data_IF_570925387639
#
_entry.id   IF_570925387639
#
_cell.length_a   1.000
_cell.length_b   1.000
_cell.length_c   1.000
_cell.angle_alpha   90.00
_cell.angle_beta   90.00
_cell.angle_gamma   90.00
#
_symmetry.space_group_name_H-M   'P 1'
#
loop_
_entity.id
_entity.type
_entity.pdbx_description
1 polymer ?
#
# COMPACT_ATOMS: atom_id res chain seq x y z
N UNK A 1 -9.57 -7.66 13.74
CA UNK A 1 -9.09 -6.47 13.22
C UNK A 1 -7.81 -6.32 13.13
N UNK A 2 -7.42 -6.60 11.62
CA UNK A 2 -6.05 -6.64 11.53
C UNK A 2 -4.88 -5.44 11.75
N UNK A 3 -4.18 -6.06 12.27
CA UNK A 3 -2.74 -5.11 13.24
C UNK A 3 -1.99 -4.62 12.19
N UNK A 4 -2.18 -4.85 10.71
CA UNK A 4 -1.84 -3.88 9.86
C UNK A 4 -2.32 -2.45 9.73
N UNK A 5 -3.55 -2.64 9.71
CA UNK A 5 -4.26 -1.23 9.58
C UNK A 5 -3.92 -0.40 10.73
N UNK A 6 -3.89 -0.62 11.68
CA UNK A 6 -3.54 -0.02 13.32
C UNK A 6 -2.01 0.77 13.27
N UNK A 7 -1.10 0.13 12.61
CA UNK A 7 0.14 0.76 11.63
C UNK A 7 0.03 1.20 11.07
N UNK A 8 -0.66 1.35 10.07
CA UNK A 8 -0.74 2.31 8.82
C UNK A 8 -0.60 3.67 8.80
N UNK A 9 0.08 4.35 8.41
CA UNK A 9 0.21 6.04 8.84
C UNK A 9 -1.63 6.49 8.13
N UNK A 10 -2.33 7.01 9.07
CA UNK A 10 -3.83 7.01 8.72
C UNK A 10 -3.70 8.31 7.62
N UNK A 11 -2.79 9.16 7.78
CA UNK A 11 -2.72 10.49 6.52
C UNK A 11 -2.08 9.89 5.25
N UNK A 12 -1.21 8.59 5.04
CA UNK A 12 -1.50 8.05 4.31
C UNK A 12 -2.25 7.21 3.36
N UNK A 13 -3.36 6.66 4.05
CA UNK A 13 -4.13 5.48 4.05
C UNK A 13 -5.35 6.35 3.19
N UNK A 14 -5.64 7.93 3.89
CA UNK A 14 -6.38 8.55 3.30
C UNK A 14 -6.62 9.13 1.89
N UNK A 15 -5.15 8.71 1.77
CA UNK A 15 -4.92 9.60 0.31
C UNK A 15 -4.86 8.32 -0.98
N UNK A 16 -5.38 6.71 -0.34
CA UNK A 16 -5.81 6.24 -1.36
C UNK A 16 -6.90 5.45 -1.34
N UNK A 17 -7.32 5.51 -2.04
CA UNK A 17 -8.97 5.28 -2.61
C UNK A 17 -9.20 3.96 -1.81
N UNK A 18 -10.40 3.85 -0.85
CA UNK A 18 -11.07 2.85 -0.17
C UNK A 18 -11.22 1.57 -0.75
N UNK A 19 -11.70 1.86 -2.50
CA UNK A 19 -12.22 1.00 -3.29
C UNK A 19 -10.89 -0.10 -4.27
N UNK A 20 -10.29 1.06 -4.15
CA UNK A 20 -8.66 0.42 -5.04
C UNK A 20 -8.33 0.09 -3.92
N UNK A 21 -8.03 0.20 -2.85
CA UNK A 21 -7.06 -0.45 -1.45
C UNK A 21 -7.52 -2.43 -1.66
N UNK A 22 -8.98 -1.50 -1.60
CA UNK A 22 -9.44 -3.61 -1.35
C UNK A 22 -9.37 -4.55 -2.39
N UNK A 23 -9.66 -3.55 -3.83
CA UNK A 23 -10.00 -4.58 -4.65
C UNK A 23 -8.20 -4.55 -5.47
N UNK A 24 -7.22 -4.29 -4.94
CA UNK A 24 -5.89 -4.35 -5.81
C UNK A 24 -4.82 -4.97 -4.57
N UNK A 25 -5.86 -5.02 -3.27
CA UNK A 25 -5.10 -5.76 -1.63
C UNK A 25 -4.30 -4.87 -1.04
N UNK A 26 -3.89 -3.49 -1.98
CA UNK A 26 -2.60 -2.59 -1.57
C UNK A 26 -2.97 -1.72 -0.48
N UNK A 27 -2.27 -1.88 0.81
CA UNK A 27 -2.32 -0.83 1.79
C UNK A 27 -1.22 -0.07 2.22
N UNK A 28 -1.40 1.40 2.27
CA UNK A 28 -0.05 2.68 1.99
C UNK A 28 0.65 2.13 3.81
N UNK A 29 1.27 1.53 3.77
CA UNK A 29 2.21 1.32 5.63
C UNK A 29 2.62 2.75 6.08
N UNK A 30 3.69 3.33 5.20
CA UNK A 30 4.76 4.28 5.54
C UNK A 30 5.33 4.86 4.48
N UNK A 31 5.89 6.30 4.99
CA UNK A 31 6.56 6.50 3.83
C UNK A 31 8.26 6.22 4.68
N UNK A 32 8.96 6.22 3.66
CA UNK A 32 10.60 5.28 3.57
C UNK A 32 11.62 5.83 2.57
N UNK A 33 12.60 6.90 2.91
CA UNK A 33 13.52 7.10 1.88
C UNK A 33 12.45 8.00 0.86
N UNK A 34 11.75 8.67 1.09
CA UNK A 34 11.35 9.47 0.32
C UNK A 34 10.11 8.56 -1.14
N UNK A 35 9.97 7.33 -0.64
CA UNK A 35 8.90 6.10 -1.19
C UNK A 35 7.60 6.11 -0.04
N UNK A 36 6.68 5.82 -0.81
CA UNK A 36 5.95 4.97 0.57
C UNK A 36 5.69 3.43 0.14
N UNK A 37 5.91 3.02 1.64
CA UNK A 37 5.84 1.43 1.65
C UNK A 37 4.23 1.16 1.51
N UNK A 38 3.96 0.13 0.87
CA UNK A 38 2.72 -0.64 0.09
C UNK A 38 2.98 -2.33 0.78
N UNK A 39 2.06 -2.09 1.47
CA UNK A 39 1.72 -3.71 1.98
C UNK A 39 0.71 -4.05 0.73
N UNK A 40 1.54 -5.63 0.40
CA UNK A 40 0.81 -6.15 -0.84
C UNK A 40 0.68 -7.61 -0.64
N UNK A 41 -0.20 -8.54 -1.26
CA UNK A 41 -0.78 -10.01 -1.40
C UNK A 41 0.22 -10.08 -2.69
N UNK A 42 0.72 -9.37 -3.64
CA UNK A 42 1.42 -9.52 -4.78
C UNK A 42 2.25 -8.47 -5.27
N UNK A 43 3.52 -8.78 -5.26
CA UNK A 43 4.45 -7.94 -5.29
C UNK A 43 4.88 -7.78 -6.81
N UNK A 44 3.80 -8.60 -7.63
CA UNK A 44 4.25 -8.92 -9.08
C UNK A 44 3.06 -8.10 -9.76
N UNK A 45 1.96 -7.56 -9.32
CA UNK A 45 0.57 -6.65 -9.48
C UNK A 45 1.32 -5.29 -10.20
N UNK A 46 2.08 -5.35 -11.45
CA UNK A 46 2.92 -3.89 -11.88
C UNK A 46 1.45 -2.90 -11.80
N UNK A 47 0.64 -3.63 -12.83
CA UNK A 47 -0.39 -2.11 -13.27
C UNK A 47 -1.16 -1.76 -12.00
N UNK A 48 -1.38 -2.50 -10.87
CA UNK A 48 -1.77 -1.63 -9.64
C UNK A 48 -0.88 -0.94 -9.19
N UNK A 49 0.45 -1.67 -8.95
CA UNK A 49 1.48 -0.66 -8.11
C UNK A 49 1.53 0.90 -9.20
N UNK A 50 1.50 0.79 -10.49
CA UNK A 50 1.85 1.92 -11.02
C UNK A 50 1.02 3.25 -10.66
N UNK A 51 -0.40 2.36 -10.75
CA UNK A 51 -1.35 2.98 -10.17
C UNK A 51 -1.45 3.82 -8.88
N UNK A 52 -1.47 2.95 -8.01
CA UNK A 52 -0.68 3.23 -6.51
C UNK A 52 0.25 5.19 -6.41
N UNK A 53 1.12 4.19 -7.38
CA UNK A 53 2.28 5.22 -7.63
C UNK A 53 1.53 6.58 -7.84
N UNK A 54 0.70 6.63 -8.54
CA UNK A 54 0.03 8.05 -9.70
C UNK A 54 -0.99 8.39 -8.37
N UNK A 55 -1.76 7.44 -8.44
CA UNK A 55 -2.68 8.22 -7.08
C UNK A 55 -1.74 8.93 -5.61
N UNK A 56 -0.73 8.29 -5.30
CA UNK A 56 0.19 8.51 -4.33
C UNK A 56 1.40 10.16 -4.65
N UNK A 57 0.71 10.27 -6.12
CA UNK A 57 2.27 11.00 -6.78
C UNK A 57 3.50 10.73 -5.63
N UNK A 58 3.76 9.35 -5.38
CA UNK A 58 5.22 9.42 -5.07
C UNK A 58 5.37 8.58 -5.21
N UNK A 59 6.75 7.90 -5.69
CA UNK A 59 7.41 6.21 -5.41
C UNK A 59 6.70 5.39 -4.30
N UNK A 60 6.55 4.06 -4.69
CA UNK A 60 6.22 3.01 -3.91
C UNK A 60 6.90 1.99 -4.05
N UNK A 61 7.02 1.04 -2.75
CA UNK A 61 7.65 -0.06 -3.02
C UNK A 61 6.73 -1.13 -2.09
N UNK A 62 6.45 -2.31 -3.17
CA UNK A 62 6.25 -3.41 -2.44
C UNK A 62 6.41 -3.87 -1.11
N UNK A 63 5.93 -4.20 -0.23
CA UNK A 63 6.49 -5.01 0.89
C UNK A 63 5.67 -5.83 0.67
N UNK A 64 5.57 -7.38 0.60
CA UNK A 64 5.01 -8.39 0.68
C UNK A 64 4.54 -9.07 2.05
N UNK A 65 3.18 -9.02 1.82
CA UNK A 65 2.73 -9.48 3.42
C UNK A 65 2.71 -11.23 2.85
N UNK A 66 3.30 -12.13 3.69
CA UNK A 66 3.27 -13.34 3.84
C UNK A 66 1.78 -13.77 4.62
N UNK A 67 0.88 -14.05 4.03
CA UNK A 67 -0.50 -14.82 4.87
C UNK A 67 -0.29 -15.93 6.35
N UNK A 68 1.40 -16.37 6.32
CA UNK A 68 1.31 -17.28 7.60
C UNK A 68 2.00 -16.65 8.56
N UNK A 69 1.85 -15.71 8.93
CA UNK A 69 2.16 -14.76 10.34
C UNK A 69 1.26 -14.04 11.03
#
# INVERSE_FOLDING_TARGET
MDLREEMADPALATRLPLPFARRHKLLPFRMQGGAVEVLTADPYALDALDDCRRLLGQPVVPLPVDEST
#
